data_IF_375193173884
#
_entry.id   IF_375193173884
#
_cell.length_a   1.000
_cell.length_b   1.000
_cell.length_c   1.000
_cell.angle_alpha   90.00
_cell.angle_beta   90.00
_cell.angle_gamma   90.00
#
_symmetry.space_group_name_H-M   'P 1'
#
loop_
_entity.id
_entity.type
_entity.pdbx_description
1 polymer ?
#
# COMPACT_ATOMS: atom_id res chain seq x y z
N UNK A 1 -15.78 1.10 -3.48
CA UNK A 1 -15.16 1.29 -1.54
C UNK A 1 -13.41 1.02 -2.00
N UNK A 2 -13.15 1.52 -1.06
CA UNK A 2 -11.64 1.52 -0.62
C UNK A 2 -11.47 1.35 0.81
N UNK A 3 -10.49 0.80 1.16
CA UNK A 3 -9.79 0.91 2.26
C UNK A 3 -8.67 0.50 2.45
N UNK A 4 -7.83 1.45 3.52
CA UNK A 4 -6.36 1.63 4.25
C UNK A 4 -6.30 1.19 5.45
N UNK A 5 -5.48 0.14 5.90
CA UNK A 5 -4.23 -0.31 7.31
C UNK A 5 -3.41 0.63 7.23
N UNK A 6 -3.07 1.07 8.61
CA UNK A 6 -1.51 1.19 8.94
C UNK A 6 -0.73 0.25 10.09
N UNK A 7 -1.60 -0.69 10.51
CA UNK A 7 -1.09 -1.56 11.47
C UNK A 7 -1.14 -2.94 11.00
N UNK A 8 -1.14 -3.00 9.84
CA UNK A 8 -0.45 -4.76 9.38
C UNK A 8 -2.23 -5.59 8.85
N UNK A 9 -3.26 -4.96 9.04
CA UNK A 9 -4.26 -5.28 8.70
C UNK A 9 -4.86 -5.42 10.13
N UNK A 10 -4.70 -4.80 11.53
CA UNK A 10 -5.28 -5.19 12.51
C UNK A 10 -6.78 -4.18 12.69
N UNK A 11 -6.64 -3.16 11.92
CA UNK A 11 -7.69 -2.37 11.64
C UNK A 11 -7.65 -1.51 10.08
N UNK A 12 -8.74 -0.76 9.84
CA UNK A 12 -9.17 -1.25 8.43
C UNK A 12 -10.42 0.94 8.83
N UNK A 13 -9.55 1.47 7.79
CA UNK A 13 -10.38 2.52 7.70
C UNK A 13 -10.78 2.99 6.13
N UNK A 14 -12.00 3.10 6.03
CA UNK A 14 -12.56 3.44 4.46
C UNK A 14 -12.02 4.67 4.65
N UNK A 15 -11.29 4.69 2.78
CA UNK A 15 -10.52 6.09 2.31
C UNK A 15 -11.87 6.65 1.36
N UNK A 16 -12.17 5.61 0.24
CA UNK A 16 -13.34 6.01 -0.60
C UNK A 16 -14.24 5.17 -0.43
N UNK A 17 -15.93 5.99 -0.93
CA UNK A 17 -16.80 4.89 -1.35
C UNK A 17 -16.76 4.05 -2.36
N UNK A 18 -15.97 4.80 -3.07
CA UNK A 18 -15.79 4.47 -4.65
C UNK A 18 -14.65 3.45 -4.67
N UNK A 19 -14.07 2.47 -5.65
CA UNK A 19 -12.94 2.19 -6.04
C UNK A 19 -12.18 3.05 -6.74
N UNK A 20 -10.51 3.01 -6.30
CA UNK A 20 -9.78 4.00 -6.67
C UNK A 20 -8.35 3.20 -6.92
N UNK A 21 -7.71 3.64 -7.87
CA UNK A 21 -6.26 3.37 -8.30
C UNK A 21 -4.89 3.98 -7.33
N UNK A 22 -4.38 3.16 -6.95
CA UNK A 22 -3.54 4.17 -5.66
C UNK A 22 -1.68 3.75 -6.28
N UNK A 23 -1.15 5.43 -6.01
CA UNK A 23 0.09 4.89 -5.84
C UNK A 23 0.53 5.40 -4.79
N UNK A 24 1.61 4.84 -4.33
CA UNK A 24 3.26 5.22 -3.50
C UNK A 24 4.18 5.80 -3.71
N UNK A 25 4.53 6.70 -2.62
CA UNK A 25 5.84 7.28 -2.65
C UNK A 25 6.67 7.82 -1.77
N UNK A 26 7.67 8.22 -1.55
CA UNK A 26 8.11 8.70 0.08
C UNK A 26 7.75 7.43 1.00
N UNK A 27 8.15 6.34 0.95
CA UNK A 27 7.93 4.96 1.81
C UNK A 27 6.55 5.21 2.22
N UNK A 28 5.76 5.73 1.26
CA UNK A 28 3.91 5.38 1.62
C UNK A 28 3.76 6.20 2.35
N UNK A 29 4.38 7.51 2.72
CA UNK A 29 4.09 9.02 3.26
C UNK A 29 3.54 9.75 2.19
N UNK A 30 3.33 9.37 1.00
CA UNK A 30 2.60 10.10 0.12
C UNK A 30 2.08 8.96 -0.73
N UNK A 31 0.67 9.25 -0.77
CA UNK A 31 -0.39 8.76 -1.79
C UNK A 31 -1.05 9.36 -2.47
N UNK A 32 -1.01 8.44 -3.84
CA UNK A 32 -1.88 9.45 -4.88
C UNK A 32 -3.18 8.36 -5.45
N UNK A 33 -4.33 8.24 -5.35
CA UNK A 33 -5.34 8.19 -5.32
C UNK A 33 -5.92 8.94 -7.03
N UNK A 34 -6.86 8.27 -8.04
CA UNK A 34 -7.30 8.45 -9.04
C UNK A 34 -8.39 7.55 -8.97
N UNK A 35 -9.61 7.66 -10.24
CA UNK A 35 -10.56 6.88 -10.45
C UNK A 35 -10.78 7.25 -11.67
N UNK A 36 -11.39 6.07 -12.07
CA UNK A 36 -11.71 6.45 -14.03
C UNK A 36 -13.15 6.39 -14.62
N UNK A 37 -13.54 6.89 -13.19
CA UNK A 37 -15.24 7.36 -13.63
C UNK A 37 -14.96 9.06 -12.61
N UNK A 38 -14.90 9.94 -13.27
CA UNK A 38 -15.52 11.38 -12.92
C UNK A 38 -16.98 11.31 -12.31
N UNK A 39 -17.68 10.71 -12.54
CA UNK A 39 -18.90 11.00 -11.63
C UNK A 39 -19.22 9.51 -10.11
N UNK A 40 -18.01 9.16 -9.89
CA UNK A 40 -18.12 8.04 -8.89
C UNK A 40 -17.90 8.76 -7.42
N UNK A 41 -17.52 10.01 -7.28
CA UNK A 41 -17.44 10.29 -5.87
C UNK A 41 -18.68 12.07 -5.82
N UNK A 42 -19.51 12.10 -7.10
CA UNK A 42 -20.70 13.18 -7.56
C UNK A 42 -20.34 14.13 -8.02
N UNK A 43 -19.08 14.23 -8.17
CA UNK A 43 -18.67 15.72 -9.31
C UNK A 43 -17.69 15.35 -10.27
N UNK A 44 -18.43 15.49 -11.70
CA UNK A 44 -18.21 15.24 -12.99
C UNK A 44 -16.93 16.35 -13.40
N UNK A 45 -16.16 17.25 -12.20
CA UNK A 45 -14.62 17.32 -12.02
C UNK A 45 -13.56 16.03 -12.78
N UNK A 46 -12.48 16.48 -12.66
CA UNK A 46 -11.42 16.19 -13.08
C UNK A 46 -10.84 16.09 -12.10
N UNK A 47 -10.17 15.19 -11.64
CA UNK A 47 -9.33 15.45 -10.19
C UNK A 47 -8.39 13.93 -9.41
N UNK A 48 -7.45 14.50 -9.16
CA UNK A 48 -6.78 13.09 -8.34
C UNK A 48 -7.00 13.29 -6.83
N UNK A 49 -7.05 12.10 -5.99
CA UNK A 49 -6.58 13.06 -4.56
C UNK A 49 -5.18 12.16 -4.20
N UNK A 50 -4.76 13.29 -3.47
CA UNK A 50 -3.61 13.08 -2.96
C UNK A 50 -3.54 12.64 -1.03
N UNK A 51 -2.74 12.29 -0.39
CA UNK A 51 -2.73 11.87 1.19
C UNK A 51 -0.96 12.33 1.47
N UNK A 52 -0.53 12.98 2.67
CA UNK A 52 0.48 13.44 2.76
C UNK A 52 0.59 12.78 3.82
N UNK A 53 -0.36 12.41 5.05
CA UNK A 53 -0.48 11.94 6.27
C UNK A 53 -1.00 10.44 6.30
N UNK A 54 -0.17 9.54 5.54
CA UNK A 54 -0.58 8.22 5.21
C UNK A 54 -2.42 7.87 5.37
N UNK A 55 -2.74 8.56 4.60
CA UNK A 55 -4.51 8.10 4.41
C UNK A 55 -5.48 8.95 5.09
N UNK A 56 -5.14 9.72 6.59
CA UNK A 56 -5.76 10.19 7.42
C UNK A 56 -6.40 11.19 6.49
N UNK A 57 -6.42 11.97 6.14
CA UNK A 57 -6.48 13.16 5.63
C UNK A 57 -6.33 13.47 3.91
N UNK A 58 -7.44 13.70 3.07
CA UNK A 58 -6.97 13.16 1.41
C UNK A 58 -7.72 14.90 1.66
N UNK A 59 -6.57 15.72 -0.05
CA UNK A 59 -6.64 16.85 -0.38
C UNK A 59 -6.95 16.41 -1.71
N UNK A 60 -8.14 17.27 -2.72
CA UNK A 60 -8.63 17.27 -3.58
C UNK A 60 -7.65 18.15 -4.72
N UNK A 61 -7.33 17.70 -5.91
CA UNK A 61 -6.86 18.79 -7.05
C UNK A 61 -7.71 18.04 -8.23
N UNK A 62 -8.60 19.81 -8.69
CA UNK A 62 -8.99 19.23 -10.13
C UNK A 62 -8.24 20.22 -11.26
N UNK A 63 -8.11 19.22 -12.18
CA UNK A 63 -7.52 19.57 -13.21
C UNK A 63 -8.56 20.81 -14.15
N UNK A 64 -7.93 21.95 -14.24
CA UNK A 64 -8.75 23.52 -15.01
C UNK A 64 -8.59 22.96 -16.37
N UNK A 65 -9.78 22.54 -17.16
CA UNK A 65 -10.10 22.83 -18.35
C UNK A 65 -8.80 23.64 -19.15
N UNK A 66 -7.91 23.42 -19.69
CA UNK A 66 -7.11 23.99 -20.12
C UNK A 66 -7.93 24.79 -21.23
N UNK A 67 -8.04 26.45 -21.69
CA UNK A 67 -8.49 26.93 -22.52
C UNK A 67 -7.71 26.01 -23.95
N UNK A 68 -8.23 26.07 -24.58
CA UNK A 68 -7.75 25.68 -26.42
C UNK A 68 -6.89 26.73 -26.68
N UNK A 69 -5.65 26.52 -27.14
CA UNK A 69 -5.11 27.23 -28.04
C UNK A 69 -5.95 28.56 -28.71
N UNK A 70 -6.94 28.19 -28.56
CA UNK A 70 -8.59 29.33 -29.40
C UNK A 70 -9.06 30.03 -29.08
N UNK A 71 -8.77 29.96 -27.41
CA UNK A 71 -9.23 30.30 -26.00
C UNK A 71 -10.94 29.55 -26.09
N UNK A 72 -11.42 28.30 -26.86
CA UNK A 72 -12.18 27.57 -26.68
C UNK A 72 -12.40 26.71 -25.44
N UNK A 73 -13.44 26.52 -24.71
CA UNK A 73 -13.45 26.25 -23.44
C UNK A 73 -13.59 24.35 -24.32
N UNK A 74 -12.87 23.10 -23.46
CA UNK A 74 -12.47 22.04 -23.70
C UNK A 74 -13.56 21.74 -22.45
N UNK A 75 -15.32 21.03 -23.49
CA UNK A 75 -15.87 20.47 -22.16
C UNK A 75 -15.70 18.80 -22.24
N UNK A 76 -14.86 18.85 -23.29
CA UNK A 76 -14.83 16.81 -23.14
C UNK A 76 -14.34 16.19 -22.19
N UNK A 77 -14.51 15.66 -20.99
CA UNK A 77 -14.42 15.09 -19.89
C UNK A 77 -13.32 14.32 -20.39
N UNK A 78 -11.86 14.19 -19.35
CA UNK A 78 -10.86 13.75 -19.65
C UNK A 78 -11.56 12.39 -18.09
N UNK A 79 -10.71 11.46 -18.51
CA UNK A 79 -10.68 10.40 -17.60
C UNK A 79 -9.44 9.55 -16.98
N UNK A 80 -9.41 9.86 -15.90
CA UNK A 80 -7.86 9.50 -15.34
C UNK A 80 -8.19 7.78 -14.79
N UNK A 81 -7.16 7.21 -15.44
CA UNK A 81 -7.57 5.76 -15.37
C UNK A 81 -6.18 5.14 -14.47
N UNK A 82 -5.23 5.80 -14.67
CA UNK A 82 -3.47 5.16 -14.09
C UNK A 82 -2.77 6.06 -13.54
N UNK A 83 -2.35 5.97 -12.63
CA UNK A 83 -1.00 6.29 -11.84
C UNK A 83 0.01 5.04 -11.49
N UNK A 84 1.49 5.84 -11.98
CA UNK A 84 2.37 4.98 -11.25
C UNK A 84 3.62 5.76 -10.39
N UNK A 85 4.36 5.53 -9.57
CA UNK A 85 5.34 6.24 -9.19
C UNK A 85 6.59 6.57 -10.54
N UNK A 86 7.37 7.13 -10.55
CA UNK A 86 8.43 7.44 -11.64
C UNK A 86 9.39 6.62 -10.45
N UNK A 87 9.65 6.39 -10.01
CA UNK A 87 10.57 5.53 -8.71
C UNK A 87 10.31 4.40 -8.50
N UNK A 88 10.37 2.87 -8.63
CA UNK A 88 9.64 1.92 -8.30
C UNK A 88 9.78 1.44 -7.21
N UNK A 89 11.14 1.77 -6.35
CA UNK A 89 11.68 1.27 -5.16
C UNK A 89 10.86 2.22 -3.92
N UNK A 90 9.61 3.00 -4.19
CA UNK A 90 8.85 3.85 -3.02
C UNK A 90 9.64 4.66 -2.62
N UNK A 91 10.66 5.31 -3.12
CA UNK A 91 11.54 6.48 -2.54
C UNK A 91 10.92 8.04 -3.37
N UNK A 92 10.83 7.55 -4.23
CA UNK A 92 9.81 8.77 -5.01
C UNK A 92 8.85 9.38 -4.51
N UNK A 93 8.95 10.70 -4.96
CA UNK A 93 8.06 11.74 -4.58
C UNK A 93 7.52 12.04 -5.48
N UNK A 94 7.89 11.71 -6.61
CA UNK A 94 6.80 11.73 -8.40
C UNK A 94 6.05 10.83 -8.79
N UNK A 95 5.44 11.40 -9.38
CA UNK A 95 4.15 10.41 -10.27
C UNK A 95 3.49 10.96 -11.21
N UNK A 96 3.61 9.81 -12.39
CA UNK A 96 2.83 9.47 -13.74
C UNK A 96 1.49 9.38 -13.62
N UNK A 97 0.57 10.11 -13.97
CA UNK A 97 -1.30 10.15 -13.98
C UNK A 97 -1.29 10.33 -15.43
N UNK A 98 -1.98 8.76 -15.97
CA UNK A 98 -2.31 9.00 -17.17
C UNK A 98 -4.36 8.87 -17.26
N UNK A 99 -5.19 9.51 -18.32
CA UNK A 99 -6.20 9.26 -18.67
C UNK A 99 -6.29 9.25 -20.05
N UNK A 100 -7.27 9.63 -20.55
CA UNK A 100 -7.95 9.35 -21.80
C UNK A 100 -9.14 10.57 -21.90
N UNK A 101 -9.24 10.76 -23.17
CA UNK A 101 -10.22 11.77 -23.65
C UNK A 101 -11.11 10.79 -24.37
N UNK A 102 -12.65 10.96 -24.21
CA UNK A 102 -13.53 10.16 -25.47
C UNK A 102 -14.26 11.08 -26.11
N UNK A 103 -13.39 11.53 -27.60
CA UNK A 103 -14.06 12.38 -28.57
C UNK A 103 -15.04 11.61 -28.99
N UNK A 104 -15.78 12.15 -29.95
CA UNK A 104 -16.84 11.54 -31.06
C UNK A 104 -16.36 10.68 -31.89
N UNK A 105 -15.12 10.98 -32.13
CA UNK A 105 -14.66 10.07 -33.37
C UNK A 105 -13.21 8.93 -32.50
N UNK A 106 -13.24 8.45 -30.97
CA UNK A 106 -12.75 7.70 -30.62
C UNK A 106 -12.16 7.78 -29.28
N UNK A 107 -11.16 6.95 -28.91
CA UNK A 107 -10.53 7.50 -27.52
C UNK A 107 -9.55 8.13 -27.53
N UNK A 108 -8.88 8.92 -27.21
CA UNK A 108 -7.52 9.38 -26.86
C UNK A 108 -7.11 9.75 -25.84
N UNK A 109 -5.91 9.32 -25.92
CA UNK A 109 -5.08 8.40 -24.79
C UNK A 109 -4.09 9.33 -24.40
N UNK A 110 -3.43 10.34 -25.45
CA UNK A 110 -2.39 11.03 -24.92
C UNK A 110 -2.13 11.92 -23.72
N UNK A 111 -2.99 12.05 -22.77
CA UNK A 111 -3.14 12.52 -21.72
C UNK A 111 -2.05 12.08 -20.61
N UNK A 112 -1.01 12.72 -20.23
CA UNK A 112 -0.49 12.23 -19.19
C UNK A 112 0.43 13.68 -18.55
N UNK A 113 0.48 13.65 -17.14
CA UNK A 113 0.97 14.68 -16.21
C UNK A 113 1.55 13.96 -15.24
N UNK A 114 2.92 14.85 -14.52
CA UNK A 114 3.69 14.60 -13.82
C UNK A 114 2.97 15.11 -12.40
N UNK A 115 3.22 14.56 -11.26
CA UNK A 115 2.40 15.48 -10.33
C UNK A 115 4.00 15.32 -9.56
N UNK A 116 4.35 16.24 -8.78
CA UNK A 116 5.73 16.22 -8.10
C UNK A 116 5.66 17.15 -6.79
N UNK A 117 5.36 15.99 -6.06
CA UNK A 117 5.75 16.55 -4.34
C UNK A 117 7.25 16.65 -3.73
N UNK A 118 7.74 17.02 -4.44
CA UNK A 118 9.68 17.32 -4.20
C UNK A 118 9.31 19.03 -3.58
N UNK A 119 8.23 19.34 -3.25
CA UNK A 119 8.03 20.71 -2.72
C UNK A 119 6.95 20.58 -1.18
N UNK A 120 6.69 19.68 -1.18
CA UNK A 120 5.47 19.27 0.03
C UNK A 120 6.32 19.85 1.14
N UNK A 121 5.50 20.45 1.78
CA UNK A 121 5.98 20.83 3.31
C UNK A 121 7.03 22.20 3.17
N UNK A 122 7.09 22.65 1.97
CA UNK A 122 8.43 23.48 1.92
C UNK A 122 9.51 22.99 1.54
N UNK A 123 9.25 21.43 1.21
CA UNK A 123 10.46 20.55 1.45
C UNK A 123 11.75 20.79 2.43
N UNK A 124 10.79 20.40 2.87
CA UNK A 124 11.46 20.01 4.51
C UNK A 124 12.18 18.51 4.38
N UNK A 125 12.88 18.11 4.53
CA UNK A 125 13.39 16.91 5.14
C UNK A 125 13.43 16.60 6.10
N UNK A 126 12.85 15.16 6.87
CA UNK A 126 12.23 15.07 8.49
C UNK A 126 14.35 14.32 8.74
N UNK A 127 13.88 14.72 9.70
CA UNK A 127 15.29 14.58 10.74
C UNK A 127 14.17 13.76 11.59
N UNK A 128 15.49 12.90 12.97
CA UNK A 128 15.07 11.79 13.68
C UNK A 128 13.95 11.53 14.60
N UNK A 129 13.83 13.26 14.85
CA UNK A 129 12.83 13.07 16.06
C UNK A 129 11.10 13.18 14.78
N UNK A 130 11.24 13.22 13.64
CA UNK A 130 9.64 13.00 13.26
C UNK A 130 9.75 11.49 12.91
N UNK A 131 10.37 10.75 13.44
CA UNK A 131 9.97 9.31 13.27
C UNK A 131 9.56 8.70 14.62
N UNK A 132 8.49 7.67 14.54
CA UNK A 132 7.84 6.64 15.08
C UNK A 132 8.51 5.51 15.19
N UNK A 133 8.88 4.71 16.72
CA UNK A 133 8.91 3.38 16.62
C UNK A 133 7.68 2.48 16.65
N UNK A 134 7.41 1.78 15.94
CA UNK A 134 6.46 0.62 16.18
C UNK A 134 6.43 -0.73 16.39
N UNK A 135 6.10 -1.22 16.88
CA UNK A 135 5.91 -2.33 17.24
C UNK A 135 4.81 -3.55 16.14
N UNK A 136 5.55 -4.51 15.57
CA UNK A 136 4.80 -5.15 14.78
C UNK A 136 3.60 -6.04 15.57
N UNK A 137 2.20 -6.35 15.40
CA UNK A 137 1.47 -7.21 16.51
C UNK A 137 1.41 -6.53 17.41
N UNK A 138 1.79 -5.51 18.33
CA UNK A 138 1.66 -5.09 19.75
C UNK A 138 2.91 -5.62 20.54
N UNK A 139 4.21 -5.84 19.76
CA UNK A 139 5.08 -6.77 20.21
C UNK A 139 4.68 -8.07 20.52
N UNK A 140 3.79 -8.31 20.29
CA UNK A 140 3.84 -10.19 20.18
C UNK A 140 4.99 -10.85 19.26
N UNK A 141 5.11 -12.06 20.13
CA UNK A 141 6.42 -12.82 19.03
C UNK A 141 5.13 -13.18 17.84
N UNK A 142 6.30 -13.29 16.83
CA UNK A 142 5.41 -13.79 15.39
C UNK A 142 6.77 -14.61 14.78
N UNK A 143 6.53 -16.11 14.87
CA UNK A 143 7.65 -17.20 14.59
C UNK A 143 8.99 -16.96 15.24
N UNK A 144 8.43 -17.05 16.28
CA UNK A 144 9.96 -16.76 17.74
C UNK A 144 10.68 -15.11 17.41
N UNK A 145 10.02 -14.19 17.08
CA UNK A 145 10.74 -13.30 16.77
C UNK A 145 9.63 -11.87 16.97
N UNK A 146 9.71 -10.82 18.00
CA UNK A 146 9.54 -9.45 17.66
C UNK A 146 10.21 -8.82 16.95
N UNK A 147 9.41 -7.51 15.95
CA UNK A 147 10.18 -6.66 15.27
C UNK A 147 9.50 -5.81 15.88
N UNK A 148 10.03 -4.31 15.62
CA UNK A 148 10.22 -2.82 15.88
C UNK A 148 10.72 -2.28 14.27
N UNK A 149 9.90 -1.35 13.85
CA UNK A 149 10.63 -0.21 12.89
C UNK A 149 10.43 0.75 13.56
N UNK A 150 11.26 1.63 12.80
CA UNK A 150 10.93 2.95 12.23
C UNK A 150 10.08 3.63 11.46
N UNK A 151 8.82 4.07 11.47
CA UNK A 151 8.09 5.12 10.26
C UNK A 151 8.07 6.89 10.83
N UNK A 152 8.26 7.44 9.64
CA UNK A 152 7.86 8.56 10.06
C UNK A 152 6.14 8.98 10.72
N UNK A 153 6.13 9.87 11.66
CA UNK A 153 4.84 9.85 12.53
C UNK A 153 3.66 10.52 11.24
N UNK A 154 2.36 10.05 11.75
CA UNK A 154 1.24 10.36 10.35
C UNK A 154 1.51 12.40 11.05
N UNK A 155 1.61 12.96 11.65
CA UNK A 155 1.82 14.54 11.75
C UNK A 155 2.69 15.26 11.61
N UNK A 156 3.53 14.45 11.04
CA UNK A 156 5.01 14.96 10.27
C UNK A 156 4.91 15.56 9.42
N UNK A 157 5.21 17.19 9.33
CA UNK A 157 5.11 18.08 8.24
C UNK A 157 6.67 17.93 7.85
N UNK A 158 6.81 16.85 6.86
CA UNK A 158 8.22 16.57 6.44
C UNK A 158 8.28 15.35 5.36
N UNK A 159 8.79 15.55 4.04
CA UNK A 159 9.17 13.98 3.59
C UNK A 159 10.56 13.47 3.67
N UNK A 160 10.58 12.21 3.56
CA UNK A 160 12.00 11.72 4.18
C UNK A 160 12.77 11.64 3.67
N UNK A 161 12.66 11.99 2.05
CA UNK A 161 13.46 12.54 0.93
C UNK A 161 15.14 11.88 0.61
N UNK A 162 15.19 10.61 1.71
CA UNK A 162 16.19 9.59 1.22
C UNK A 162 16.43 8.66 -0.39
N UNK A 163 17.63 8.53 -1.00
CA UNK A 163 17.62 7.14 -1.23
C UNK A 163 16.64 6.03 -0.95
N UNK A 164 16.76 5.05 -1.36
CA UNK A 164 15.79 3.75 -1.58
C UNK A 164 16.80 2.91 -0.34
N UNK A 165 16.48 2.75 0.90
CA UNK A 165 17.18 1.68 1.87
C UNK A 165 16.19 0.64 1.89
N UNK A 166 16.75 -0.33 1.91
CA UNK A 166 16.15 -1.72 2.77
C UNK A 166 15.96 -1.10 4.42
N UNK A 167 14.39 -1.69 4.36
CA UNK A 167 13.51 -1.29 5.71
C UNK A 167 14.21 -2.30 7.34
N UNK A 168 15.24 -1.82 7.66
CA UNK A 168 15.58 -2.34 9.12
C UNK A 168 14.95 -2.73 9.85
N UNK A 169 14.21 -3.86 10.52
CA UNK A 169 13.84 -4.20 12.08
C UNK A 169 14.57 -4.12 12.53
N UNK A 170 14.57 -3.47 14.02
CA UNK A 170 14.82 -4.06 15.32
C UNK A 170 13.89 -5.34 15.74
N UNK A 171 15.18 -6.73 15.65
CA UNK A 171 15.04 -7.88 15.73
C UNK A 171 15.04 -8.43 17.27
N UNK A 172 13.73 -9.03 17.89
CA UNK A 172 14.21 -9.77 19.35
C UNK A 172 13.85 -10.95 19.43
N UNK A 173 14.72 -11.35 19.57
CA UNK A 173 14.57 -13.53 19.71
C UNK A 173 13.28 -13.94 20.65
N UNK A 174 12.49 -14.37 20.72
CA UNK A 174 11.50 -15.31 21.89
C UNK A 174 11.99 -16.32 22.15
N UNK A 175 11.70 -16.76 23.58
CA UNK A 175 11.43 -18.07 23.63
C UNK A 175 10.65 -19.09 22.93
N UNK A 176 10.84 -19.99 22.24
CA UNK A 176 9.99 -20.93 21.98
C UNK A 176 8.84 -21.69 22.66
N UNK A 177 7.51 -21.43 22.41
CA UNK A 177 6.27 -22.29 22.67
C UNK A 177 5.43 -23.08 21.58
N UNK A 178 4.98 -23.89 22.54
CA UNK A 178 3.98 -25.09 21.53
C UNK A 178 3.32 -24.68 20.34
N UNK A 179 2.95 -22.89 20.27
CA UNK A 179 2.51 -22.50 18.92
C UNK A 179 3.61 -22.58 17.84
N UNK A 180 4.93 -22.20 18.52
CA UNK A 180 5.92 -22.51 17.53
C UNK A 180 6.40 -23.58 16.82
N UNK A 181 5.85 -24.81 16.93
CA UNK A 181 5.92 -25.91 16.45
C UNK A 181 4.29 -26.34 15.67
N UNK A 182 4.79 -27.40 14.56
CA UNK A 182 3.52 -27.83 13.68
C UNK A 182 3.75 -29.36 13.79
N UNK A 183 2.81 -30.06 13.40
CA UNK A 183 2.82 -31.53 13.77
C UNK A 183 3.55 -32.54 12.30
N UNK A 184 4.40 -32.78 12.86
CA UNK A 184 5.57 -33.51 11.51
C UNK A 184 4.68 -34.33 10.06
N UNK A 185 5.17 -34.79 9.48
CA UNK A 185 4.05 -35.30 8.24
C UNK A 185 3.29 -36.77 9.37
N UNK A 186 2.50 -37.29 8.56
CA UNK A 186 1.66 -38.14 8.95
C UNK A 186 1.07 -37.95 10.63
N UNK A 187 1.46 -36.68 11.07
CA UNK A 187 0.51 -36.43 12.49
C UNK A 187 -0.34 -35.56 12.20
N UNK A 188 -1.59 -35.11 13.28
CA UNK A 188 -2.49 -34.15 12.76
C UNK A 188 -2.57 -33.97 14.60
N UNK A 189 -3.73 -32.31 14.90
CA UNK A 189 -3.55 -32.18 16.42
C UNK A 189 -4.63 -33.20 16.64
N UNK A 190 -4.49 -33.18 17.63
CA UNK A 190 -6.48 -33.68 18.76
C UNK A 190 -7.01 -32.97 19.25
N UNK A 191 -7.89 -33.05 19.93
CA UNK A 191 -8.62 -32.31 20.64
C UNK A 191 -8.07 -32.07 21.69
N UNK A 192 -6.60 -32.35 22.10
CA UNK A 192 -6.02 -31.38 23.17
C UNK A 192 -4.83 -31.05 22.40
N UNK A 193 -4.97 -30.46 21.43
CA UNK A 193 -3.48 -29.91 21.00
C UNK A 193 -2.15 -30.91 20.71
N UNK A 194 -2.56 -31.93 20.80
CA UNK A 194 -0.79 -33.27 20.66
C UNK A 194 -1.14 -33.49 19.13
N UNK A 195 0.26 -33.50 18.82
CA UNK A 195 0.19 -34.30 17.40
C UNK A 195 -0.02 -35.89 17.41
N UNK A 196 -0.94 -36.64 17.17
CA UNK A 196 -0.89 -37.76 17.13
C UNK A 196 -0.92 -38.62 15.58
N UNK A 197 -0.60 -40.36 15.57
CA UNK A 197 -0.07 -40.10 14.42
C UNK A 197 -1.47 -40.29 13.92
N UNK A 198 -1.82 -39.90 12.38
CA UNK A 198 -3.16 -40.72 11.44
C UNK A 198 -2.71 -41.89 10.77
N UNK A 199 -3.06 -42.47 10.89
CA UNK A 199 -3.16 -44.18 10.43
C UNK A 199 -3.31 -44.14 8.55
N UNK A 200 -4.12 -43.41 8.19
CA UNK A 200 -4.29 -43.11 6.92
C UNK A 200 -3.64 -41.89 6.41
N UNK A 201 -3.09 -40.99 6.49
CA UNK A 201 -2.02 -40.33 6.54
C UNK A 201 -0.70 -40.73 6.12
N UNK A 202 0.09 -42.03 7.03
CA UNK A 202 0.96 -42.76 7.12
C UNK A 202 0.87 -44.19 5.80
N UNK A 203 -0.34 -44.27 5.93
CA UNK A 203 -0.94 -45.57 4.80
C UNK A 203 -0.75 -44.85 3.39
N UNK A 204 -1.15 -43.82 3.24
CA UNK A 204 -1.00 -42.86 2.04
C UNK A 204 0.05 -42.66 1.67
N UNK A 205 1.09 -42.13 2.24
CA UNK A 205 2.20 -41.52 2.04
C UNK A 205 3.28 -42.63 1.88
N UNK A 206 2.85 -44.52 1.92
CA UNK A 206 3.89 -45.06 1.41
C UNK A 206 5.31 -45.26 2.24
N UNK A 207 5.57 -44.63 3.42
CA UNK A 207 6.60 -44.50 4.11
C UNK A 207 7.29 -45.34 4.68
N UNK A 208 5.88 -46.34 5.12
CA UNK A 208 6.48 -47.86 5.67
C UNK A 208 6.58 -48.95 4.72
N UNK A 209 6.68 -48.74 3.64
CA UNK A 209 6.68 -49.72 2.51
C UNK A 209 7.87 -49.63 2.35
N UNK A 210 8.79 -48.37 2.30
CA UNK A 210 9.64 -47.92 1.62
C UNK A 210 11.19 -48.62 2.29
N UNK A 211 10.83 -49.05 3.71
CA UNK A 211 11.81 -48.97 5.19
C UNK A 211 12.40 -50.31 4.81
N UNK A 212 12.07 -50.75 3.66
CA UNK A 212 12.60 -52.23 3.74
C UNK A 212 14.25 -52.41 3.04
N UNK A 213 15.27 -51.82 3.49
CA UNK A 213 16.51 -52.05 3.21
C UNK A 213 17.25 -52.43 4.52
#
# INVERSE_FOLDING_TARGET
MTFLTRDFGKSWEKIFDHPVILAYGDYGNIIVAVHGDPNSDGDPSQEFYYSLDQGKTWEEYEFKNDENKKGEKDETPLYLDNVKPLTKDGSGYQFVVSGYKLDGKGIDTNYHFIIDFSKAFDGKVCDSQEFEKIELNEGKCIDGQKFTYNRRKIDSECIVGKEFEDLEADVELCECTEDDFECSINFVKDSNNNCVLDISLITASGVCLESKS
#
